data_IF_213769411086
#
_entry.id   IF_213769411086
#
_cell.length_a   1.000
_cell.length_b   1.000
_cell.length_c   1.000
_cell.angle_alpha   90.00
_cell.angle_beta   90.00
_cell.angle_gamma   90.00
#
_symmetry.space_group_name_H-M   'P 1'
#
loop_
_entity.id
_entity.type
_entity.pdbx_description
1 polymer ?
#
# COMPACT_ATOMS: atom_id res chain seq x y z
N UNK A 1 -2.30 7.75 8.01
CA UNK A 1 -2.50 6.53 7.18
C UNK A 1 -3.07 5.43 8.06
N UNK A 2 -3.92 4.54 7.46
CA UNK A 2 -4.26 3.72 8.45
C UNK A 2 -3.91 2.48 8.31
N UNK A 3 -2.93 2.14 7.85
CA UNK A 3 -2.17 1.07 7.70
C UNK A 3 -0.62 1.30 8.36
N UNK A 4 -0.34 2.55 8.83
CA UNK A 4 0.21 2.54 9.88
C UNK A 4 -0.02 2.75 11.30
N UNK A 5 -1.58 2.74 11.80
CA UNK A 5 -2.76 2.62 13.18
C UNK A 5 -2.64 0.99 13.20
N UNK A 6 -2.47 0.66 14.44
CA UNK A 6 -2.46 -0.58 14.72
C UNK A 6 -4.01 -0.72 15.48
N UNK A 7 -4.72 0.05 15.46
CA UNK A 7 -6.35 0.33 15.80
C UNK A 7 -6.78 -0.21 14.93
N UNK A 8 -6.67 0.17 13.56
CA UNK A 8 -7.69 0.36 12.16
C UNK A 8 -6.76 -1.02 12.14
N UNK A 9 -6.08 -1.63 11.56
CA UNK A 9 -5.41 -3.29 11.09
C UNK A 9 -6.06 -4.31 12.37
N UNK A 10 -6.32 -3.89 13.57
CA UNK A 10 -7.50 -4.93 14.05
C UNK A 10 -8.78 -4.27 14.24
N UNK A 11 -9.07 -3.63 13.49
CA UNK A 11 -10.18 -3.54 13.56
C UNK A 11 -11.81 -4.43 13.72
N UNK A 12 -12.61 -4.41 14.50
CA UNK A 12 -13.32 -5.57 14.70
C UNK A 12 -14.49 -5.43 13.59
N UNK A 13 -14.24 -6.40 12.07
CA UNK A 13 -15.19 -6.05 11.08
C UNK A 13 -15.29 -7.17 10.37
N UNK A 14 -15.85 -7.66 9.45
CA UNK A 14 -15.74 -8.79 8.32
C UNK A 14 -14.84 -8.56 7.32
N UNK A 15 -13.73 -9.78 7.21
CA UNK A 15 -12.95 -10.03 6.00
C UNK A 15 -13.07 -8.83 5.00
N UNK A 16 -14.14 -9.05 4.22
CA UNK A 16 -14.70 -8.11 3.03
C UNK A 16 -14.48 -7.04 3.07
N UNK A 17 -15.26 -6.38 4.47
CA UNK A 17 -14.99 -5.02 4.73
C UNK A 17 -13.56 -4.67 5.17
N UNK A 18 -12.63 -5.44 6.05
CA UNK A 18 -10.99 -5.63 6.11
C UNK A 18 -10.99 -4.87 4.73
N UNK A 19 -11.16 -6.02 3.87
CA UNK A 19 -10.17 -5.62 2.28
C UNK A 19 -10.85 -4.43 1.65
N UNK A 20 -11.92 -3.77 1.85
CA UNK A 20 -12.56 -2.87 1.19
C UNK A 20 -11.88 -1.44 2.21
N UNK A 21 -11.89 -1.74 3.03
CA UNK A 21 -11.23 -0.74 4.30
C UNK A 21 -9.87 -0.22 4.27
N UNK A 22 -9.11 -1.19 4.08
CA UNK A 22 -7.76 -1.70 3.36
C UNK A 22 -7.62 -0.99 2.34
N UNK A 23 -8.05 -0.97 0.79
CA UNK A 23 -8.03 -0.51 -0.29
C UNK A 23 -8.75 0.82 -0.44
N UNK A 24 -9.16 1.35 0.59
CA UNK A 24 -10.13 2.58 0.37
C UNK A 24 -9.15 3.26 1.12
N UNK A 25 -8.30 3.09 2.24
CA UNK A 25 -7.56 4.37 3.23
C UNK A 25 -5.91 4.24 2.27
N UNK A 26 -5.82 3.45 1.41
CA UNK A 26 -4.52 3.48 0.62
C UNK A 26 -4.88 4.41 -0.76
N UNK A 27 -5.82 4.23 -1.40
CA UNK A 27 -6.34 5.09 -2.40
C UNK A 27 -6.52 6.43 -2.34
N UNK A 28 -7.65 7.05 -0.89
CA UNK A 28 -7.12 8.16 -0.07
C UNK A 28 -6.11 8.71 0.03
N UNK A 29 -5.49 7.66 0.99
CA UNK A 29 -4.31 8.52 1.56
C UNK A 29 -3.06 9.25 0.30
N UNK A 30 -3.01 7.87 -0.71
CA UNK A 30 -2.27 8.00 -1.86
C UNK A 30 -2.34 9.46 -2.89
N UNK A 31 -4.06 9.32 -3.16
CA UNK A 31 -4.26 10.40 -3.97
C UNK A 31 -4.92 11.46 -3.72
N UNK A 32 -5.52 11.94 -2.30
CA UNK A 32 -6.01 13.27 -1.58
C UNK A 32 -4.84 14.27 -1.83
N UNK A 33 -3.40 13.96 -1.91
CA UNK A 33 -2.55 15.20 -2.60
C UNK A 33 -1.46 14.90 -3.55
N UNK A 34 -0.99 15.06 -4.20
CA UNK A 34 0.08 14.66 -5.34
C UNK A 34 1.25 15.05 -4.78
N UNK A 35 2.24 13.99 -4.80
CA UNK A 35 3.81 14.70 -4.75
C UNK A 35 4.26 15.43 -6.03
N UNK A 36 4.78 16.95 -5.79
CA UNK A 36 5.27 18.16 -6.69
C UNK A 36 6.49 17.63 -6.50
N UNK A 37 7.17 17.20 -6.10
CA UNK A 37 8.84 17.28 -5.37
C UNK A 37 9.11 15.34 -5.54
N UNK A 38 10.31 15.34 -5.81
CA UNK A 38 10.75 14.11 -5.85
C UNK A 38 10.86 13.72 -4.64
N UNK A 39 11.65 14.33 -3.58
CA UNK A 39 11.48 14.51 -1.84
C UNK A 39 10.21 14.17 -1.32
N UNK A 40 9.09 14.36 -1.79
CA UNK A 40 7.78 13.96 -1.78
C UNK A 40 7.84 12.67 -1.96
N UNK A 41 7.51 12.30 -3.11
CA UNK A 41 7.37 11.13 -3.77
C UNK A 41 8.76 10.30 -3.20
N UNK A 42 9.54 10.27 -2.61
CA UNK A 42 10.08 9.43 -1.89
C UNK A 42 9.81 9.10 -0.63
N UNK A 43 9.17 10.34 -0.09
CA UNK A 43 8.77 10.67 1.24
C UNK A 43 7.43 9.52 1.51
N UNK A 44 6.42 9.63 0.49
CA UNK A 44 5.11 8.52 0.09
C UNK A 44 5.63 6.94 -0.36
N UNK A 45 6.36 7.01 -1.37
CA UNK A 45 6.63 5.41 -1.45
C UNK A 45 7.07 4.95 -0.26
N UNK A 46 8.39 5.45 0.71
CA UNK A 46 8.60 4.94 1.93
C UNK A 46 7.76 4.60 3.06
N UNK A 47 6.70 5.89 2.78
CA UNK A 47 5.36 5.73 3.87
C UNK A 47 4.23 4.41 3.18
N UNK A 48 4.52 4.19 1.83
CA UNK A 48 3.47 3.33 1.64
C UNK A 48 4.42 1.67 1.70
N UNK A 49 5.74 1.70 1.85
CA UNK A 49 6.81 0.62 2.27
C UNK A 49 6.54 0.20 3.63
N UNK A 50 6.40 1.16 4.38
CA UNK A 50 6.23 0.97 6.25
C UNK A 50 4.88 0.75 6.35
N UNK A 51 3.60 1.11 5.52
CA UNK A 51 2.64 0.51 5.82
C UNK A 51 2.14 -1.19 5.24
N UNK A 52 3.27 -1.38 4.03
CA UNK A 52 2.98 -3.03 3.81
C UNK A 52 3.60 -3.87 5.17
N UNK A 53 5.22 -3.63 5.57
CA UNK A 53 5.92 -3.84 6.62
C UNK A 53 4.80 -3.86 7.81
N UNK A 54 4.21 -2.92 8.34
CA UNK A 54 3.01 -3.38 9.01
C UNK A 54 2.16 -4.35 8.68
N UNK A 55 1.63 -4.20 8.03
CA UNK A 55 0.43 -5.25 7.48
C UNK A 55 0.96 -6.81 7.44
N UNK A 56 2.34 -7.02 7.55
CA UNK A 56 2.99 -8.23 7.10
C UNK A 56 3.05 -8.65 8.12
N UNK A 57 3.45 -7.76 9.59
CA UNK A 57 3.91 -7.98 10.57
C UNK A 57 1.93 -8.11 11.78
N UNK A 58 1.24 -7.97 11.15
CA UNK A 58 0.04 -7.68 12.08
C UNK A 58 -0.46 -9.24 12.29
N UNK A 59 -1.44 -9.33 12.88
CA UNK A 59 -2.44 -10.79 13.80
C UNK A 59 -3.48 -10.44 12.50
N UNK A 60 -4.21 -9.61 11.82
CA UNK A 60 -5.54 -9.37 11.13
C UNK A 60 -6.42 -10.47 12.05
N UNK A 61 -6.98 -9.68 13.00
CA UNK A 61 -8.13 -10.99 13.87
C UNK A 61 -9.09 -11.03 13.12
N UNK A 62 -9.48 -10.18 11.58
CA UNK A 62 -10.30 -10.34 11.06
C UNK A 62 -10.42 -11.75 9.91
N UNK A 63 -9.10 -12.48 9.31
CA UNK A 63 -8.83 -13.32 8.26
C UNK A 63 -8.61 -14.52 8.73
N UNK A 64 -9.03 -15.13 8.13
CA UNK A 64 -8.40 -16.44 7.95
C UNK A 64 -6.85 -16.45 8.25
N UNK A 65 -5.95 -17.84 8.32
CA UNK A 65 -4.86 -17.75 8.43
C UNK A 65 -4.29 -17.73 6.53
N UNK A 66 -5.44 -18.90 5.50
CA UNK A 66 -5.31 -18.64 4.43
C UNK A 66 -5.04 -17.36 3.82
N UNK A 67 -6.11 -16.10 4.20
CA UNK A 67 -6.53 -14.84 3.73
C UNK A 67 -5.33 -13.59 3.95
N UNK A 68 -5.03 -14.23 5.27
CA UNK A 68 -3.56 -13.66 5.86
C UNK A 68 -2.40 -14.05 4.94
N UNK A 69 -2.01 -15.31 4.44
CA UNK A 69 -1.09 -15.42 3.78
C UNK A 69 -1.36 -15.11 2.32
N UNK A 70 -2.38 -14.72 1.83
CA UNK A 70 -2.51 -14.21 0.69
C UNK A 70 -2.41 -12.86 0.71
N UNK A 71 -2.94 -12.19 1.91
CA UNK A 71 -2.81 -10.55 2.10
C UNK A 71 -1.19 -10.35 2.03
N UNK A 72 -0.59 -11.36 3.07
CA UNK A 72 1.11 -11.04 3.17
C UNK A 72 1.80 -11.13 1.98
N UNK A 73 1.12 -12.16 1.33
CA UNK A 73 2.00 -12.28 -0.18
C UNK A 73 2.12 -11.25 -1.25
N UNK A 74 0.61 -10.24 -1.11
CA UNK A 74 0.32 -9.45 -1.90
C UNK A 74 1.33 -7.93 -1.86
N UNK A 75 1.07 -7.88 -0.40
CA UNK A 75 2.03 -6.65 0.67
C UNK A 75 4.08 -7.18 0.24
N UNK A 76 4.06 -8.52 0.43
CA UNK A 76 5.53 -8.37 -0.38
C UNK A 76 5.69 -8.12 -2.02
N UNK A 77 4.95 -8.78 -2.95
CA UNK A 77 5.04 -7.89 -3.93
C UNK A 77 4.93 -6.44 -4.36
N UNK A 78 4.16 -6.00 -3.62
CA UNK A 78 3.69 -4.30 -3.46
C UNK A 78 5.62 -3.88 -2.91
N UNK A 79 5.89 -4.48 -1.87
CA UNK A 79 7.31 -3.94 -1.82
C UNK A 79 8.66 -3.99 -2.68
N UNK A 80 8.38 -5.10 -3.34
CA UNK A 80 9.31 -5.69 -4.12
C UNK A 80 9.09 -3.96 -5.41
N UNK A 81 7.83 -4.25 -5.76
CA UNK A 81 7.59 -2.63 -6.76
C UNK A 81 8.09 -1.66 -6.15
N UNK A 82 7.52 -1.15 -5.05
CA UNK A 82 7.99 0.40 -4.55
C UNK A 82 8.97 0.56 -3.88
N UNK A 83 10.00 -0.92 -3.85
CA UNK A 83 11.63 -0.36 -3.83
C UNK A 83 12.23 -0.25 -5.45
N UNK A 84 11.72 -0.48 -6.07
CA UNK A 84 12.30 -0.11 -7.31
C UNK A 84 11.82 1.14 -7.92
N UNK A 85 10.33 2.38 -7.56
CA UNK A 85 10.27 3.21 -7.60
C UNK A 85 10.97 3.70 -6.86
N UNK A 86 11.34 3.54 -5.85
CA UNK A 86 12.19 4.08 -4.46
C UNK A 86 13.40 4.21 -5.30
N UNK A 87 14.30 3.33 -6.01
CA UNK A 87 15.42 3.72 -6.22
C UNK A 87 15.37 4.22 -8.01
N UNK A 88 14.63 4.21 -8.36
CA UNK A 88 14.28 5.44 -9.34
C UNK A 88 14.28 6.90 -9.16
N UNK A 89 13.06 7.24 -7.83
CA UNK A 89 12.83 8.08 -7.95
C UNK A 89 13.91 8.66 -6.98
N UNK A 90 15.41 7.99 -6.36
CA UNK A 90 16.36 8.28 -5.76
C UNK A 90 16.95 9.20 -7.12
N UNK A 91 17.31 8.18 -8.22
CA UNK A 91 17.94 8.68 -9.20
C UNK A 91 17.97 9.75 -9.91
N UNK A 92 18.65 10.97 -9.84
CA UNK A 92 18.41 12.51 -10.47
C UNK A 92 17.94 12.65 -12.08
N UNK A 93 18.64 10.81 -12.20
CA UNK A 93 18.88 11.37 -14.30
C UNK A 93 17.27 10.78 -14.40
N UNK A 94 16.15 10.09 -13.09
CA UNK A 94 14.77 9.76 -13.93
C UNK A 94 14.29 10.75 -14.12
N UNK A 95 12.86 10.60 -14.89
CA UNK A 95 12.06 11.06 -15.07
C UNK A 95 10.52 11.14 -13.73
N UNK A 96 10.80 11.99 -13.24
CA UNK A 96 10.08 12.07 -12.20
C UNK A 96 8.10 11.94 -12.45
N UNK A 97 8.28 12.53 -13.90
CA UNK A 97 6.43 12.21 -14.05
C UNK A 97 6.31 10.77 -14.24
N UNK A 98 6.96 9.93 -15.05
CA UNK A 98 7.16 8.81 -15.21
C UNK A 98 7.43 7.88 -14.35
N UNK A 99 8.31 8.26 -13.51
CA UNK A 99 8.02 7.47 -11.95
C UNK A 99 6.78 7.36 -11.07
N UNK A 100 6.08 8.63 -11.28
CA UNK A 100 5.32 9.00 -10.64
C UNK A 100 3.40 8.57 -11.10
N UNK A 101 3.52 8.15 -12.59
CA UNK A 101 2.62 7.42 -13.08
C UNK A 101 2.75 6.17 -13.16
N UNK A 102 3.31 5.14 -13.12
CA UNK A 102 3.90 3.93 -12.61
C UNK A 102 3.64 3.55 -10.90
N UNK A 103 3.78 4.24 -9.96
CA UNK A 103 3.72 4.36 -8.91
C UNK A 103 2.13 4.79 -8.46
N UNK A 104 1.23 5.12 -9.43
CA UNK A 104 0.32 5.24 -9.48
C UNK A 104 -0.80 4.19 -9.73
N UNK A 105 0.03 3.79 -10.86
CA UNK A 105 -0.84 2.41 -11.48
C UNK A 105 -0.51 1.34 -10.61
N UNK A 106 0.78 1.09 -9.66
CA UNK A 106 1.19 0.69 -8.75
C UNK A 106 -0.20 0.35 -7.20
N UNK A 107 -0.68 1.58 -7.33
CA UNK A 107 -1.35 1.84 -5.76
C UNK A 107 -2.86 1.42 -6.38
N UNK A 108 -3.36 1.71 -7.56
CA UNK A 108 -4.43 1.51 -8.15
C UNK A 108 -4.72 -0.16 -8.26
N UNK A 109 -3.59 -0.64 -8.69
CA UNK A 109 -3.61 -2.15 -8.33
C UNK A 109 -3.74 -2.57 -7.47
N UNK A 110 -2.84 -2.45 -6.35
CA UNK A 110 -2.70 -2.64 -5.37
C UNK A 110 -4.20 -2.64 -4.41
N UNK A 111 -4.87 -1.27 -4.48
CA UNK A 111 -6.17 -0.65 -4.43
C UNK A 111 -7.15 -1.85 -4.23
N UNK A 112 -7.01 -2.30 -6.01
CA UNK A 112 -8.26 -3.21 -6.27
C UNK A 112 -8.23 -4.28 -6.21
N UNK A 113 -6.84 -4.91 -5.81
CA UNK A 113 -6.87 -5.72 -4.79
C UNK A 113 -7.18 -6.63 -3.68
N UNK A 114 -6.90 -5.37 -3.00
CA UNK A 114 -7.19 -5.41 -1.33
C UNK A 114 -8.61 -5.53 -1.74
N UNK A 115 -9.31 -4.68 -2.49
CA UNK A 115 -10.90 -4.96 -2.33
C UNK A 115 -11.46 -6.11 -3.20
N UNK A 116 -10.80 -6.79 -3.58
CA UNK A 116 -10.91 -8.59 -4.02
C UNK A 116 -10.58 -9.45 -3.41
N UNK A 117 -9.96 -9.42 -1.96
CA UNK A 117 -9.26 -10.04 -1.58
C UNK A 117 -9.71 -11.11 -0.95
N UNK A 118 -11.18 -10.74 -0.38
CA UNK A 118 -11.98 -11.56 0.69
C UNK A 118 -13.33 -11.16 0.41
N UNK A 119 -13.90 -11.21 -0.93
CA UNK A 119 -15.05 -11.41 -1.32
C UNK A 119 -15.58 -12.23 -2.14
#
# INVERSE_FOLDING_TARGET
FAWESPQSIAADMPAEDYGNYLGDALREWWFSDQPESRDELIARLTRFRTGCETLIDARHPQLTEEQRAELVTKCRNWLTKINAHLAEASDEASDLSEVRAESNETVRAATKALQQLFG
#
